data_IF_198851146681
#
_entry.id   IF_198851146681
#
_cell.length_a   1.000
_cell.length_b   1.000
_cell.length_c   1.000
_cell.angle_alpha   90.00
_cell.angle_beta   90.00
_cell.angle_gamma   90.00
#
_symmetry.space_group_name_H-M   'P 1'
#
loop_
_entity.id
_entity.type
_entity.pdbx_description
1 polymer ?
#
# COMPACT_ATOMS: atom_id res chain seq x y z
N UNK A 1 -12.95 10.01 -18.15
CA UNK A 1 -12.29 9.10 -18.13
C UNK A 1 -10.63 9.34 -17.15
N UNK A 2 -10.88 9.65 -15.96
CA UNK A 2 -9.71 9.71 -15.05
C UNK A 2 -8.73 8.36 -15.49
N UNK A 3 -7.45 8.99 -15.97
CA UNK A 3 -6.16 8.41 -15.73
C UNK A 3 -5.92 8.30 -14.34
N UNK A 4 -5.80 7.05 -14.36
CA UNK A 4 -5.20 6.99 -12.54
C UNK A 4 -3.78 7.40 -12.05
N UNK A 5 -3.41 8.27 -11.40
CA UNK A 5 -2.06 8.63 -10.98
C UNK A 5 -1.08 7.70 -11.37
N UNK A 6 0.16 8.30 -11.91
CA UNK A 6 1.27 7.90 -12.16
C UNK A 6 1.86 7.42 -10.49
N UNK A 7 2.69 6.00 -10.41
CA UNK A 7 3.69 5.84 -9.17
C UNK A 7 4.83 6.81 -9.08
N UNK A 8 4.73 7.25 -7.86
CA UNK A 8 5.86 8.32 -7.95
C UNK A 8 7.35 7.32 -7.01
N UNK A 9 8.05 7.95 -7.39
CA UNK A 9 9.39 6.89 -7.71
C UNK A 9 9.98 6.25 -6.60
N UNK A 10 9.25 6.31 -5.06
CA UNK A 10 9.20 5.59 -3.83
C UNK A 10 8.37 4.65 -4.07
N UNK A 11 7.37 4.77 -5.05
CA UNK A 11 6.46 3.25 -5.50
C UNK A 11 5.54 3.32 -4.70
N UNK A 12 4.93 4.66 -4.54
CA UNK A 12 3.33 4.98 -3.40
C UNK A 12 2.74 5.56 -4.57
N UNK A 13 1.50 5.39 -4.81
CA UNK A 13 0.55 6.52 -5.22
C UNK A 13 -0.56 6.67 -4.50
N UNK A 14 -1.21 7.88 -4.85
CA UNK A 14 -2.49 8.13 -4.00
C UNK A 14 -3.52 8.99 -4.66
N UNK A 15 -4.56 7.87 -4.52
CA UNK A 15 -5.85 8.20 -5.49
C UNK A 15 -6.61 9.30 -4.80
N UNK A 16 -7.66 9.63 -5.76
CA UNK A 16 -8.62 10.50 -5.45
C UNK A 16 -8.95 10.38 -4.14
N UNK A 17 -9.63 9.08 -4.04
CA UNK A 17 -10.21 9.13 -2.70
C UNK A 17 -9.56 8.61 -0.99
N UNK A 18 -8.38 9.21 -1.49
CA UNK A 18 -7.24 8.98 -0.50
C UNK A 18 -6.86 7.99 0.07
N UNK A 19 -7.13 6.21 -0.70
CA UNK A 19 -6.61 5.41 -1.18
C UNK A 19 -5.12 5.26 -1.31
N UNK A 20 -3.86 5.00 -0.59
CA UNK A 20 -2.52 4.57 -0.76
C UNK A 20 -2.49 3.25 -1.61
N UNK A 21 -1.92 2.99 -2.60
CA UNK A 21 -1.31 1.84 -3.29
C UNK A 21 0.08 2.01 -3.54
N UNK A 22 0.93 0.73 -3.22
CA UNK A 22 2.04 0.69 -3.22
C UNK A 22 1.91 -0.57 -4.62
N UNK A 23 3.39 -0.17 -5.35
CA UNK A 23 3.60 -0.93 -6.73
C UNK A 23 3.57 -2.73 -6.62
N UNK A 24 3.43 -3.11 -5.17
CA UNK A 24 3.18 -4.51 -5.12
C UNK A 24 1.87 -4.46 -5.29
N UNK A 25 1.00 -3.86 -5.26
CA UNK A 25 -0.29 -4.24 -5.62
C UNK A 25 -0.90 -3.79 -4.42
N UNK A 26 -0.17 -3.83 -2.89
CA UNK A 26 -0.84 -3.35 -1.67
C UNK A 26 -1.65 -1.85 -2.08
N UNK A 27 -3.12 -2.06 -1.12
CA UNK A 27 -3.57 -1.17 -0.79
C UNK A 27 -3.89 -0.99 0.49
N UNK A 28 -4.00 0.57 0.98
CA UNK A 28 -4.26 0.88 2.39
C UNK A 28 -5.36 2.10 1.97
N UNK A 29 -6.50 2.19 2.90
CA UNK A 29 -7.64 3.04 2.77
C UNK A 29 -7.90 3.98 4.02
N UNK A 30 -7.88 5.25 4.20
CA UNK A 30 -8.33 5.83 5.47
C UNK A 30 -9.21 5.28 6.40
N UNK A 31 -9.38 4.95 7.51
CA UNK A 31 -10.66 4.72 8.61
C UNK A 31 -11.46 5.53 9.01
N UNK A 32 -11.81 5.57 9.44
CA UNK A 32 -13.72 6.72 10.41
C UNK A 32 -12.73 7.33 10.93
N UNK A 33 -11.91 6.90 11.67
CA UNK A 33 -10.78 7.09 12.88
C UNK A 33 -9.59 8.20 12.96
N UNK A 34 -9.70 8.32 11.45
CA UNK A 34 -8.30 9.02 11.08
C UNK A 34 -6.79 8.16 11.30
N UNK A 35 -7.14 6.93 11.09
CA UNK A 35 -5.94 5.56 10.77
C UNK A 35 -5.76 5.18 9.66
N UNK A 36 -5.66 4.12 8.94
CA UNK A 36 -5.58 3.40 8.15
C UNK A 36 -5.98 2.31 8.37
N UNK A 37 -6.62 1.56 7.52
CA UNK A 37 -6.68 0.17 7.11
C UNK A 37 -6.54 -0.64 6.14
N UNK A 38 -5.82 -1.89 6.10
CA UNK A 38 -5.29 -2.39 4.65
C UNK A 38 -6.80 -3.29 4.38
N UNK A 39 -6.86 -2.92 2.80
CA UNK A 39 -8.13 -3.17 1.70
C UNK A 39 -7.50 -4.68 1.52
N UNK A 40 -8.24 -5.35 2.28
CA UNK A 40 -7.80 -7.38 2.42
C UNK A 40 -7.92 -7.83 0.80
N UNK A 41 -8.69 -6.99 -0.15
CA UNK A 41 -8.42 -7.88 -1.36
C UNK A 41 -7.25 -7.26 -1.96
N UNK A 42 -6.74 -6.37 -1.67
CA UNK A 42 -5.33 -6.22 -1.69
C UNK A 42 -3.84 -6.85 -1.55
N UNK A 43 -4.12 -7.84 -0.29
CA UNK A 43 -3.55 -8.68 0.07
C UNK A 43 -2.96 -9.80 -0.54
N UNK A 44 -4.22 -10.71 -1.30
CA UNK A 44 -4.10 -11.45 -2.41
C UNK A 44 -2.60 -11.42 -3.22
N UNK A 45 -3.19 -9.90 -3.78
CA UNK A 45 -2.58 -9.30 -5.00
C UNK A 45 -1.46 -9.04 -4.60
N UNK A 46 -1.01 -8.61 -3.46
CA UNK A 46 0.18 -9.03 -2.85
C UNK A 46 1.21 -9.84 -2.84
N UNK A 47 0.68 -10.70 -2.26
CA UNK A 47 1.25 -12.35 -2.19
C UNK A 47 1.73 -13.12 -3.68
N UNK A 48 0.61 -12.88 -4.82
CA UNK A 48 0.86 -13.09 -6.00
C UNK A 48 1.97 -12.27 -6.70
N UNK A 49 2.09 -11.10 -6.23
CA UNK A 49 3.06 -10.20 -7.18
C UNK A 49 4.74 -10.51 -6.42
N UNK A 50 4.62 -10.76 -5.38
CA UNK A 50 5.75 -11.34 -4.79
C UNK A 50 6.14 -12.84 -4.71
N UNK A 51 5.53 -13.12 -4.37
CA UNK A 51 5.52 -14.49 -5.09
C UNK A 51 6.00 -14.91 -6.53
N UNK A 52 5.38 -14.10 -7.06
CA UNK A 52 6.02 -14.16 -8.95
C UNK A 52 6.99 -13.85 -9.07
N UNK A 53 8.15 -12.85 -8.36
CA UNK A 53 9.49 -12.12 -8.06
C UNK A 53 10.16 -12.82 -7.31
N UNK A 54 10.09 -14.37 -7.13
CA UNK A 54 10.67 -15.32 -6.30
C UNK A 54 10.83 -15.21 -4.55
N UNK A 55 10.03 -13.69 -4.04
CA UNK A 55 9.99 -13.90 -2.48
C UNK A 55 9.71 -14.47 -1.97
N UNK A 56 10.56 -15.23 -0.54
CA UNK A 56 9.69 -16.50 0.38
C UNK A 56 8.84 -15.50 0.77
N UNK A 57 8.06 -16.51 1.76
CA UNK A 57 6.98 -16.35 2.76
C UNK A 57 7.55 -15.32 3.63
N UNK A 58 9.18 -15.46 4.24
CA UNK A 58 8.94 -14.56 5.15
C UNK A 58 10.11 -13.21 4.62
N UNK A 59 10.26 -13.30 3.74
CA UNK A 59 10.26 -11.78 2.62
C UNK A 59 9.40 -11.14 2.78
N UNK A 60 8.30 -11.97 2.22
CA UNK A 60 7.35 -10.87 2.02
C UNK A 60 6.51 -10.70 3.24
N UNK A 61 6.41 -10.76 4.42
CA UNK A 61 5.96 -10.80 5.75
C UNK A 61 6.49 -9.30 6.41
N UNK A 62 8.41 -9.86 6.41
CA UNK A 62 8.75 -8.47 6.30
C UNK A 62 8.67 -7.10 5.41
N UNK A 63 8.28 -7.38 4.51
CA UNK A 63 7.56 -6.38 3.32
C UNK A 63 6.54 -5.74 3.50
N UNK A 64 5.34 -7.07 4.32
CA UNK A 64 3.73 -6.46 4.22
C UNK A 64 4.16 -5.45 5.51
N UNK A 65 4.95 -5.92 6.66
CA UNK A 65 5.46 -5.13 7.68
C UNK A 65 5.75 -3.62 7.65
N UNK A 66 7.08 -3.98 6.66
CA UNK A 66 7.64 -2.28 6.48
C UNK A 66 6.37 -1.67 5.43
N UNK A 67 5.89 -1.88 4.62
CA UNK A 67 5.04 -1.15 3.73
C UNK A 67 3.71 -0.68 4.69
N UNK A 68 3.48 -1.25 5.53
CA UNK A 68 2.37 -1.25 6.43
C UNK A 68 2.83 0.12 7.44
N UNK A 69 4.00 0.27 8.06
CA UNK A 69 5.16 1.09 8.79
C UNK A 69 4.24 1.96 7.85
N UNK A 70 5.47 2.16 6.53
CA UNK A 70 5.20 3.47 5.52
C UNK A 70 3.92 4.48 5.52
N UNK A 71 3.03 3.69 5.07
CA UNK A 71 1.78 3.41 5.01
C UNK A 71 1.26 4.78 6.09
N UNK A 72 1.42 4.15 7.32
CA UNK A 72 1.20 4.66 8.67
C UNK A 72 1.62 6.20 8.66
N UNK A 73 3.33 6.72 8.12
CA UNK A 73 3.84 7.68 8.14
C UNK A 73 3.16 8.39 6.79
N UNK A 74 2.61 8.03 5.98
CA UNK A 74 1.89 8.59 4.66
C UNK A 74 0.70 8.95 5.26
N UNK A 75 -0.02 8.92 6.62
CA UNK A 75 -1.14 8.38 6.83
C UNK A 75 -1.61 9.99 7.93
N UNK A 76 -0.37 9.61 8.65
CA UNK A 76 0.60 10.59 9.79
C UNK A 76 0.94 11.95 9.26
N UNK A 77 1.93 11.90 8.21
CA UNK A 77 2.30 12.71 8.05
C UNK A 77 1.19 13.99 7.07
N UNK A 78 0.02 13.47 6.77
CA UNK A 78 -1.34 14.31 6.84
C UNK A 78 -1.81 15.51 7.57
N UNK A 79 -1.86 14.97 8.98
CA UNK A 79 -2.07 15.79 10.17
C UNK A 79 -1.24 17.17 10.28
N UNK A 80 0.12 17.39 9.80
CA UNK A 80 1.28 18.55 10.29
C UNK A 80 1.07 19.42 8.70
#
# INVERSE_FOLDING_TARGET
MTSLPKFAPNGWRRHSNGTLEHVSGLQFEPDQAGGMKLVQSSLLVFIENVKNEGVSQEQAERLLKKLTLQAKEHFIGLLH
#
